data_IF_189553992948
#
_entry.id   IF_189553992948
#
_cell.length_a   1.000
_cell.length_b   1.000
_cell.length_c   1.000
_cell.angle_alpha   90.00
_cell.angle_beta   90.00
_cell.angle_gamma   90.00
#
_symmetry.space_group_name_H-M   'P 1'
#
loop_
_entity.id
_entity.type
_entity.pdbx_description
1 polymer ?
#
# COMPACT_ATOMS: atom_id res chain seq x y z
N UNK A 1 -2.79 23.45 -14.19
CA UNK A 1 -2.08 22.34 -14.33
C UNK A 1 -0.86 21.32 -13.94
N UNK A 2 -1.28 20.32 -13.47
CA UNK A 2 0.05 19.81 -12.29
C UNK A 2 1.44 20.09 -12.82
N UNK A 3 1.60 20.09 -13.84
CA UNK A 3 2.63 19.95 -14.71
C UNK A 3 3.56 21.82 -14.67
N UNK A 4 2.17 22.45 -14.52
CA UNK A 4 2.72 24.19 -14.37
C UNK A 4 3.00 24.08 -12.45
N UNK A 5 2.78 23.70 -11.91
CA UNK A 5 2.64 23.96 -10.43
C UNK A 5 4.15 23.22 -10.17
N UNK A 6 4.57 21.62 -10.55
CA UNK A 6 5.62 21.12 -10.87
C UNK A 6 6.99 21.73 -11.39
N UNK A 7 6.82 23.11 -12.43
CA UNK A 7 7.44 24.20 -12.88
C UNK A 7 7.73 25.27 -11.50
N UNK A 8 6.62 25.88 -11.42
CA UNK A 8 6.95 26.88 -10.19
C UNK A 8 7.69 25.94 -9.16
N UNK A 9 7.55 24.95 -8.90
CA UNK A 9 8.72 23.72 -7.84
C UNK A 9 10.04 24.38 -8.54
N UNK A 10 10.05 23.68 -9.34
CA UNK A 10 11.65 23.73 -10.20
C UNK A 10 12.17 25.27 -9.96
N UNK A 11 11.51 26.64 -10.08
CA UNK A 11 11.71 27.91 -10.27
C UNK A 11 12.27 28.76 -9.09
N UNK A 12 11.16 27.51 -7.65
CA UNK A 12 11.95 27.80 -6.31
C UNK A 12 13.34 27.07 -5.85
N UNK A 13 14.24 26.63 -6.90
CA UNK A 13 15.65 25.80 -7.11
C UNK A 13 15.48 24.22 -6.37
N UNK A 14 13.96 24.01 -6.93
CA UNK A 14 13.76 22.14 -6.88
C UNK A 14 13.94 21.41 -7.96
N UNK A 15 15.09 20.42 -7.79
CA UNK A 15 15.35 19.67 -8.71
C UNK A 15 13.81 18.46 -9.00
N UNK A 16 13.19 18.57 -9.97
CA UNK A 16 12.09 17.83 -10.66
C UNK A 16 12.65 16.74 -11.87
N UNK A 17 12.54 15.84 -11.21
CA UNK A 17 12.36 14.35 -12.18
C UNK A 17 11.15 13.87 -12.45
N UNK A 18 10.72 13.57 -13.70
CA UNK A 18 8.73 12.79 -13.35
C UNK A 18 9.48 12.40 -14.62
N UNK A 19 8.60 11.14 -15.25
CA UNK A 19 8.07 10.54 -16.01
C UNK A 19 6.51 10.48 -16.67
N UNK A 20 6.52 10.65 -18.13
CA UNK A 20 5.03 11.49 -18.90
C UNK A 20 5.05 10.55 -19.76
N UNK A 21 4.21 9.91 -19.92
CA UNK A 21 3.18 9.10 -21.08
C UNK A 21 2.69 10.21 -21.71
N UNK A 22 2.95 9.82 -23.12
CA UNK A 22 2.01 11.31 -24.59
C UNK A 22 1.97 12.59 -23.62
N UNK A 23 2.75 13.18 -23.23
CA UNK A 23 2.27 14.66 -23.11
C UNK A 23 1.96 15.47 -24.65
N UNK A 24 1.24 16.29 -24.54
CA UNK A 24 0.74 17.41 -25.32
C UNK A 24 2.05 18.02 -26.13
N UNK A 25 1.79 18.76 -26.87
CA UNK A 25 2.83 19.75 -27.65
C UNK A 25 3.02 20.59 -26.40
N UNK A 26 2.23 21.59 -26.26
CA UNK A 26 2.32 22.48 -25.22
C UNK A 26 2.64 22.39 -24.01
N UNK A 27 2.71 20.96 -23.55
CA UNK A 27 3.44 20.73 -22.13
C UNK A 27 4.92 20.22 -22.34
N UNK A 28 5.53 19.27 -23.81
CA UNK A 28 6.27 19.43 -24.42
C UNK A 28 7.44 20.39 -24.41
N UNK A 29 7.07 21.67 -24.67
CA UNK A 29 7.94 22.48 -24.50
C UNK A 29 8.26 23.20 -23.29
N UNK A 30 7.60 22.98 -22.18
CA UNK A 30 7.94 23.59 -21.17
C UNK A 30 8.57 22.91 -20.09
N UNK A 31 9.15 22.00 -20.30
CA UNK A 31 10.36 21.00 -20.16
C UNK A 31 11.77 21.74 -20.07
N UNK A 32 12.63 21.43 -19.12
CA UNK A 32 14.21 22.44 -19.28
C UNK A 32 14.52 21.34 -20.11
N UNK A 33 14.63 20.13 -19.53
CA UNK A 33 15.44 18.91 -20.54
C UNK A 33 14.45 17.59 -20.91
N UNK A 34 14.54 16.77 -21.87
CA UNK A 34 13.70 15.79 -21.88
C UNK A 34 15.09 14.48 -21.72
N UNK A 35 14.53 13.44 -21.27
CA UNK A 35 14.94 12.08 -21.03
C UNK A 35 14.41 10.94 -22.40
N UNK A 36 14.94 10.62 -23.38
CA UNK A 36 14.46 9.34 -23.95
C UNK A 36 15.30 8.12 -23.77
N UNK A 37 14.28 7.54 -23.40
CA UNK A 37 14.92 6.25 -23.24
C UNK A 37 14.42 4.99 -23.91
N UNK A 38 15.29 4.18 -24.32
CA UNK A 38 14.48 2.61 -25.41
C UNK A 38 15.50 1.52 -25.21
N UNK A 39 14.47 0.77 -24.70
CA UNK A 39 15.25 -0.91 -24.33
C UNK A 39 16.10 -0.57 -23.59
N UNK A 40 16.27 0.29 -22.32
CA UNK A 40 17.08 0.54 -21.14
C UNK A 40 18.57 1.31 -21.82
N UNK A 41 18.18 1.81 -23.11
CA UNK A 41 19.67 2.34 -23.50
C UNK A 41 18.76 3.89 -23.49
N UNK A 42 19.74 4.74 -23.54
CA UNK A 42 19.21 6.30 -23.32
C UNK A 42 19.73 6.61 -25.03
N UNK A 43 18.28 7.50 -25.67
CA UNK A 43 18.55 7.32 -27.03
C UNK A 43 18.96 8.57 -27.01
N UNK A 44 18.60 10.11 -26.12
CA UNK A 44 18.62 11.27 -26.04
C UNK A 44 18.26 11.90 -24.59
N UNK A 45 19.14 12.97 -24.13
CA UNK A 45 19.18 13.99 -23.28
C UNK A 45 19.37 15.32 -23.75
N UNK A 46 18.39 16.16 -23.56
CA UNK A 46 18.68 17.36 -24.22
C UNK A 46 17.77 18.68 -23.47
N UNK A 47 17.15 19.64 -24.21
CA UNK A 47 16.29 20.72 -24.21
C UNK A 47 15.35 20.22 -25.34
N UNK A 48 14.17 20.59 -25.42
CA UNK A 48 13.14 20.27 -26.35
C UNK A 48 13.51 20.32 -28.37
N UNK A 49 14.43 21.93 -27.95
CA UNK A 49 14.89 22.25 -29.08
C UNK A 49 16.36 21.34 -29.68
N UNK A 50 17.24 20.96 -29.02
CA UNK A 50 18.14 20.32 -29.50
C UNK A 50 17.75 18.95 -29.98
N UNK A 51 16.44 18.41 -29.09
CA UNK A 51 15.62 16.97 -30.12
C UNK A 51 15.68 17.19 -31.63
N UNK A 52 15.11 17.98 -31.26
CA UNK A 52 14.23 18.24 -33.15
C UNK A 52 15.61 18.51 -33.93
N UNK A 53 16.71 19.22 -33.07
CA UNK A 53 17.95 18.95 -34.18
C UNK A 53 18.86 17.80 -34.45
N UNK A 54 18.64 16.75 -33.13
CA UNK A 54 19.42 15.18 -33.16
C UNK A 54 18.54 14.34 -34.07
N UNK A 55 17.44 14.42 -33.74
CA UNK A 55 16.26 13.22 -34.58
C UNK A 55 16.14 13.92 -36.02
N UNK A 56 16.49 15.03 -36.43
CA UNK A 56 16.45 15.44 -37.80
C UNK A 56 18.15 15.50 -38.21
N UNK A 57 18.78 15.45 -37.55
CA UNK A 57 20.52 15.00 -37.59
C UNK A 57 20.81 13.25 -38.14
N UNK A 58 19.98 12.19 -37.46
CA UNK A 58 20.11 11.18 -37.10
C UNK A 58 18.75 10.42 -38.27
N UNK A 59 18.27 11.43 -39.16
CA UNK A 59 16.89 10.95 -40.22
C UNK A 59 16.11 11.04 -40.06
N UNK A 60 15.32 11.13 -38.80
CA UNK A 60 14.19 10.94 -38.28
C UNK A 60 13.55 12.29 -38.01
N UNK A 61 13.17 13.09 -39.23
CA UNK A 61 12.52 14.19 -38.70
C UNK A 61 11.40 14.81 -38.36
N UNK A 62 10.61 15.19 -37.62
CA UNK A 62 9.55 15.03 -36.85
C UNK A 62 8.71 16.28 -37.84
N UNK A 63 7.16 15.87 -38.38
CA UNK A 63 6.41 16.08 -39.62
C UNK A 63 6.09 17.53 -38.38
N UNK A 64 5.59 18.79 -39.08
CA UNK A 64 5.39 19.95 -38.55
C UNK A 64 4.08 20.38 -37.97
N UNK A 65 2.92 19.13 -38.55
CA UNK A 65 1.51 19.02 -37.71
C UNK A 65 1.57 17.92 -37.23
N UNK A 66 2.71 17.24 -36.53
CA UNK A 66 2.63 16.09 -35.52
C UNK A 66 3.26 16.45 -33.81
N UNK A 67 3.08 15.92 -33.46
CA UNK A 67 3.57 15.82 -31.95
C UNK A 67 4.53 15.44 -31.50
N UNK A 68 5.67 16.47 -31.45
CA UNK A 68 6.87 16.15 -31.44
C UNK A 68 7.31 14.35 -30.19
N UNK A 69 6.74 14.61 -28.68
CA UNK A 69 6.86 13.67 -28.26
C UNK A 69 6.27 12.50 -28.24
N UNK A 70 4.67 12.36 -29.31
CA UNK A 70 4.59 11.26 -30.07
C UNK A 70 5.40 10.37 -30.59
N UNK A 71 5.72 11.30 -31.87
CA UNK A 71 6.69 11.12 -33.02
C UNK A 71 8.14 10.33 -32.53
N UNK A 72 8.64 11.18 -31.35
CA UNK A 72 10.06 10.48 -30.76
C UNK A 72 9.90 9.33 -29.83
N UNK A 73 8.69 9.15 -29.22
CA UNK A 73 8.05 7.86 -28.08
C UNK A 73 7.73 6.76 -29.61
N UNK A 74 7.41 6.97 -30.93
CA UNK A 74 7.48 5.95 -31.85
C UNK A 74 8.05 5.39 -32.52
N UNK A 75 9.32 6.22 -32.36
CA UNK A 75 10.53 6.31 -33.31
C UNK A 75 11.36 5.18 -32.79
N UNK A 76 11.31 5.61 -31.03
CA UNK A 76 12.12 4.35 -30.21
C UNK A 76 11.30 3.05 -30.05
N UNK A 77 9.84 3.37 -30.52
CA UNK A 77 8.99 1.93 -29.99
C UNK A 77 9.42 0.72 -30.88
N UNK A 78 9.18 -0.39 -30.18
CA UNK A 78 9.86 -1.79 -30.96
C UNK A 78 7.87 -2.02 -31.59
N UNK A 79 7.83 -1.99 -32.77
CA UNK A 79 7.06 -2.39 -33.39
C UNK A 79 6.52 -4.15 -33.53
N UNK A 80 5.16 -4.25 -33.32
CA UNK A 80 4.93 -5.84 -33.71
C UNK A 80 5.23 -6.21 -34.99
N UNK A 81 5.81 -7.36 -35.71
CA UNK A 81 6.09 -7.41 -36.71
C UNK A 81 7.40 -7.09 -38.02
N UNK A 82 7.82 -6.08 -37.13
CA UNK A 82 9.13 -5.54 -37.49
C UNK A 82 10.22 -5.52 -36.27
N UNK A 83 10.28 -5.92 -35.66
CA UNK A 83 11.02 -6.07 -34.49
C UNK A 83 12.58 -5.85 -34.62
N UNK A 84 13.01 -6.69 -35.97
CA UNK A 84 14.22 -6.78 -35.92
C UNK A 84 15.06 -5.21 -36.55
N UNK A 85 14.30 -4.38 -38.09
CA UNK A 85 14.09 -3.67 -38.02
C UNK A 85 14.22 -2.28 -37.00
N UNK A 86 12.99 -2.68 -36.33
CA UNK A 86 13.22 -1.53 -35.11
C UNK A 86 14.11 -1.60 -34.40
N UNK A 87 15.01 -2.52 -33.49
CA UNK A 87 15.92 -2.81 -32.86
C UNK A 87 17.06 -2.38 -33.28
N UNK A 88 17.23 -2.25 -34.67
CA UNK A 88 18.26 -1.98 -35.24
C UNK A 88 18.25 -0.31 -35.39
N UNK A 89 16.91 0.10 -35.67
CA UNK A 89 16.83 1.36 -35.67
C UNK A 89 17.38 2.60 -34.21
N UNK A 90 16.71 1.32 -33.26
CA UNK A 90 16.98 2.06 -31.91
C UNK A 90 18.21 1.88 -31.62
N UNK A 91 18.83 0.99 -32.34
CA UNK A 91 20.65 1.08 -31.54
C UNK A 91 21.30 2.04 -32.25
N UNK A 92 21.13 2.53 -33.22
CA UNK A 92 21.74 3.57 -34.13
C UNK A 92 21.72 4.46 -33.80
N UNK A 93 20.20 5.13 -33.16
CA UNK A 93 19.76 6.26 -32.48
C UNK A 93 20.53 6.43 -31.03
N UNK A 94 20.57 5.47 -30.00
CA UNK A 94 21.19 5.39 -28.90
C UNK A 94 22.92 5.63 -29.27
N UNK A 95 23.64 5.02 -29.75
CA UNK A 95 24.78 4.99 -30.66
C UNK A 95 25.36 6.37 -30.97
N UNK A 96 24.74 7.09 -31.75
CA UNK A 96 24.81 8.21 -32.17
C UNK A 96 24.54 8.82 -30.94
N UNK A 97 23.80 8.30 -30.35
CA UNK A 97 23.70 9.86 -29.35
C UNK A 97 25.06 9.52 -28.18
N UNK A 98 25.55 8.43 -27.73
CA UNK A 98 26.30 8.09 -26.63
C UNK A 98 28.12 8.59 -27.37
N UNK A 99 27.98 8.80 -28.89
CA UNK A 99 28.84 9.94 -29.81
C UNK A 99 29.08 11.22 -29.38
N UNK A 100 27.84 11.56 -29.40
CA UNK A 100 27.54 12.74 -29.44
C UNK A 100 28.44 13.42 -28.38
N UNK A 101 28.78 15.10 -28.51
CA UNK A 101 29.33 15.90 -27.71
C UNK A 101 28.88 15.89 -26.18
N UNK A 102 27.16 16.16 -26.28
CA UNK A 102 26.14 15.78 -25.09
C UNK A 102 26.90 14.80 -24.37
N UNK A 103 26.94 14.02 -24.77
CA UNK A 103 26.83 12.73 -23.85
C UNK A 103 28.57 12.52 -23.13
N UNK A 104 29.26 12.83 -24.28
CA UNK A 104 30.65 12.56 -23.70
C UNK A 104 31.13 13.84 -23.03
N UNK A 105 30.41 15.23 -22.99
CA UNK A 105 30.37 15.65 -21.94
C UNK A 105 29.47 15.48 -20.61
N UNK A 106 28.74 15.10 -20.71
CA UNK A 106 28.27 14.20 -19.23
C UNK A 106 28.96 13.24 -18.64
N UNK A 107 29.67 12.24 -19.62
CA UNK A 107 30.48 11.70 -18.74
C UNK A 107 31.95 12.25 -18.56
N UNK A 108 32.57 13.45 -18.90
CA UNK A 108 33.81 13.95 -18.26
C UNK A 108 32.98 14.40 -16.95
N UNK A 109 31.65 15.28 -16.71
CA UNK A 109 31.26 15.98 -15.50
C UNK A 109 30.95 14.61 -14.65
N UNK A 110 30.81 13.60 -15.20
CA UNK A 110 30.23 12.35 -13.99
C UNK A 110 31.83 12.28 -13.93
N UNK A 111 32.70 11.86 -14.42
CA UNK A 111 34.28 11.17 -13.85
C UNK A 111 34.50 12.92 -13.22
N UNK A 112 35.08 13.94 -13.43
CA UNK A 112 35.48 15.03 -13.34
C UNK A 112 34.71 15.41 -11.83
N UNK A 113 33.25 15.53 -11.52
CA UNK A 113 32.53 15.21 -10.44
C UNK A 113 33.13 13.95 -9.55
N UNK A 114 33.89 13.58 -8.77
CA UNK A 114 34.09 12.35 -7.91
C UNK A 114 32.50 12.78 -7.27
N UNK A 115 31.76 11.63 -7.48
CA UNK A 115 30.43 11.39 -7.33
C UNK A 115 31.15 11.41 -5.97
N UNK A 116 30.71 12.47 -4.84
CA UNK A 116 30.48 12.78 -3.42
C UNK A 116 29.96 11.30 -3.03
N UNK A 117 30.57 10.32 -2.28
CA UNK A 117 29.89 8.92 -1.97
C UNK A 117 28.59 9.17 -2.32
N UNK A 118 27.24 8.72 -2.74
CA UNK A 118 26.30 8.54 -2.80
C UNK A 118 25.96 9.02 -1.70
N UNK A 119 25.02 10.58 -1.45
CA UNK A 119 24.64 10.85 -0.39
C UNK A 119 25.40 10.21 1.06
N UNK A 120 26.40 9.73 1.66
CA UNK A 120 26.83 8.93 2.56
C UNK A 120 24.90 8.51 3.42
N UNK A 121 24.76 7.13 2.56
CA UNK A 121 24.10 6.44 3.18
C UNK A 121 24.75 6.56 5.13
N UNK A 122 23.69 7.84 5.76
CA UNK A 122 24.23 7.73 7.39
C UNK A 122 24.58 5.98 7.96
N UNK A 123 25.70 5.85 7.92
CA UNK A 123 26.44 4.65 8.70
C UNK A 123 25.97 3.75 9.38
N UNK A 124 25.13 4.37 10.21
CA UNK A 124 23.58 3.97 11.17
C UNK A 124 22.54 3.67 10.28
N UNK A 125 22.20 3.00 9.62
CA UNK A 125 21.12 2.98 8.45
C UNK A 125 19.79 3.61 8.79
N UNK A 126 19.04 4.45 7.52
CA UNK A 126 17.69 4.34 7.62
C UNK A 126 17.45 5.55 8.20
N UNK A 127 17.36 7.31 8.24
CA UNK A 127 16.77 7.74 8.99
C UNK A 127 15.78 8.37 8.84
N UNK A 128 14.95 8.15 9.89
CA UNK A 128 13.38 9.30 9.50
C UNK A 128 14.06 10.46 10.26
N UNK A 129 13.36 11.61 9.54
CA UNK A 129 13.00 12.72 10.18
C UNK A 129 12.38 12.67 11.38
N UNK A 130 11.28 12.29 11.80
CA UNK A 130 10.64 12.66 13.01
C UNK A 130 11.36 10.82 14.48
N UNK A 131 10.94 11.61 15.34
CA UNK A 131 11.50 10.56 16.23
C UNK A 131 10.03 9.76 16.56
N UNK A 132 10.45 8.21 17.18
CA UNK A 132 9.56 7.27 17.10
C UNK A 132 8.65 7.59 17.82
N UNK A 133 8.27 8.23 18.69
CA UNK A 133 7.34 8.98 19.50
C UNK A 133 6.43 9.52 18.87
N UNK A 134 6.72 10.84 17.98
CA UNK A 134 6.11 11.80 17.06
C UNK A 134 5.86 10.47 16.37
N UNK A 135 6.12 9.73 15.20
CA UNK A 135 5.73 8.81 14.33
C UNK A 135 4.54 8.12 15.44
N UNK A 136 4.75 7.44 16.28
CA UNK A 136 3.91 6.67 17.11
C UNK A 136 2.63 7.50 17.12
N UNK A 137 2.52 8.66 17.60
CA UNK A 137 1.27 9.13 18.43
C UNK A 137 0.52 9.66 16.99
N UNK A 138 1.72 9.82 15.98
CA UNK A 138 0.94 10.46 14.74
C UNK A 138 -0.04 9.46 13.85
N UNK A 139 0.80 8.30 14.08
CA UNK A 139 -0.37 6.79 13.55
C UNK A 139 -1.20 6.27 14.22
N UNK A 140 -1.29 6.76 15.58
CA UNK A 140 -1.94 6.01 16.83
C UNK A 140 -3.06 6.85 16.50
N UNK A 141 -2.94 8.37 16.53
CA UNK A 141 -3.83 9.33 16.41
C UNK A 141 -4.61 9.19 14.76
N UNK A 142 -4.45 9.17 13.60
CA UNK A 142 -4.83 8.52 12.42
C UNK A 142 -5.35 7.08 12.79
N UNK A 143 -4.90 6.17 13.27
CA UNK A 143 -5.68 4.69 13.42
C UNK A 143 -7.30 5.47 13.85
N UNK A 144 -7.09 6.17 15.04
CA UNK A 144 -8.25 6.24 16.08
C UNK A 144 -9.35 6.72 15.10
N UNK A 145 -8.59 7.67 14.83
CA UNK A 145 -9.57 8.42 13.76
C UNK A 145 -10.59 7.52 13.00
N UNK A 146 -9.62 6.67 12.04
CA UNK A 146 -9.49 5.96 11.27
C UNK A 146 -11.46 5.07 11.58
N UNK A 147 -11.19 4.52 13.10
CA UNK A 147 -11.69 3.40 13.52
C UNK A 147 -12.83 4.27 13.75
N UNK A 148 -13.47 5.61 14.57
CA UNK A 148 -14.10 6.09 15.11
C UNK A 148 -15.29 6.68 13.65
N UNK A 149 -14.14 7.05 12.36
CA UNK A 149 -14.96 7.78 11.64
C UNK A 149 -15.18 7.25 10.02
N UNK A 150 -15.34 5.80 10.50
CA UNK A 150 -15.90 5.10 9.64
C UNK A 150 -16.86 4.04 10.25
N UNK A 151 -18.32 4.21 10.85
CA UNK A 151 -18.89 3.69 11.28
C UNK A 151 -20.16 2.66 10.89
N UNK A 152 -19.82 2.88 9.92
CA UNK A 152 -20.64 1.29 9.13
C UNK A 152 -20.05 0.13 9.30
N UNK A 153 -19.27 0.12 9.56
CA UNK A 153 -17.78 -1.09 9.19
C UNK A 153 -18.56 -1.87 10.84
N UNK A 154 -18.18 -1.03 11.57
CA UNK A 154 -17.99 -1.08 13.44
C UNK A 154 -19.51 -1.10 13.19
N UNK A 155 -20.68 -0.60 12.73
CA UNK A 155 -22.04 -0.99 12.97
C UNK A 155 -22.29 -2.04 12.70
N UNK A 156 -21.98 -3.10 11.30
CA UNK A 156 -22.51 -4.12 10.67
C UNK A 156 -21.66 -5.31 11.66
N UNK A 157 -20.52 -5.07 11.86
CA UNK A 157 -20.24 -5.87 12.99
C UNK A 157 -20.84 -6.38 13.91
N UNK A 158 -21.14 -5.15 15.15
CA UNK A 158 -22.23 -5.18 16.00
C UNK A 158 -23.31 -5.65 16.18
N UNK A 159 -24.03 -5.70 14.77
CA UNK A 159 -25.26 -6.22 14.46
C UNK A 159 -25.09 -7.88 14.44
N UNK A 160 -24.12 -7.85 13.23
CA UNK A 160 -24.16 -9.48 12.86
C UNK A 160 -23.10 -10.10 14.40
N UNK A 161 -22.95 -9.59 15.30
CA UNK A 161 -22.06 -10.41 16.52
C UNK A 161 -23.66 -10.64 17.63
N UNK A 162 -24.58 -9.71 17.47
CA UNK A 162 -25.48 -9.67 18.06
C UNK A 162 -26.50 -10.79 17.77
N UNK A 163 -26.54 -10.78 16.20
CA UNK A 163 -27.43 -11.52 15.58
C UNK A 163 -27.40 -13.33 16.10
N UNK A 164 -25.92 -13.39 15.50
CA UNK A 164 -24.98 -14.28 15.84
C UNK A 164 -25.22 -15.23 17.42
N UNK A 165 -25.37 -14.29 18.30
CA UNK A 165 -25.01 -14.42 19.58
C UNK A 165 -26.34 -14.87 20.10
N UNK A 166 -27.44 -14.25 19.59
CA UNK A 166 -29.22 -14.29 19.71
C UNK A 166 -29.05 -16.11 19.50
N UNK A 167 -28.65 -16.04 18.10
CA UNK A 167 -29.23 -17.71 17.64
C UNK A 167 -28.51 -18.63 17.84
N UNK A 168 -27.03 -18.64 18.65
CA UNK A 168 -26.59 -19.47 18.96
C UNK A 168 -27.29 -19.80 20.78
N UNK A 169 -27.69 -19.01 20.51
CA UNK A 169 -28.24 -18.87 22.39
C UNK A 169 -29.69 -19.36 22.22
N UNK A 170 -30.51 -19.26 21.20
CA UNK A 170 -31.76 -19.96 21.09
C UNK A 170 -31.75 -21.19 20.55
N UNK A 171 -30.71 -21.54 19.92
CA UNK A 171 -30.48 -23.21 19.54
C UNK A 171 -30.04 -23.96 20.81
N UNK A 172 -29.36 -23.15 21.89
CA UNK A 172 -28.58 -24.02 23.19
C UNK A 172 -29.31 -23.70 24.68
N UNK A 173 -30.90 -23.00 24.38
CA UNK A 173 -31.48 -22.19 25.54
C UNK A 173 -31.41 -22.69 26.77
N UNK A 174 -30.88 -22.39 27.72
CA UNK A 174 -31.07 -23.24 29.31
C UNK A 174 -31.04 -24.72 29.46
N UNK A 175 -29.47 -25.08 28.79
CA UNK A 175 -28.73 -26.24 29.05
C UNK A 175 -29.48 -26.53 30.67
N UNK A 176 -29.25 -27.82 30.62
CA UNK A 176 -29.20 -28.22 32.21
C UNK A 176 -27.89 -29.43 32.36
N UNK A 177 -27.40 -29.58 33.60
CA UNK A 177 -26.15 -30.37 33.41
C UNK A 177 -26.38 -31.89 33.58
N UNK A 178 -27.10 -32.66 32.26
CA UNK A 178 -27.45 -34.20 31.92
C UNK A 178 -26.95 -34.56 30.95
N UNK A 179 -26.53 -35.59 30.77
CA UNK A 179 -25.39 -36.57 29.69
C UNK A 179 -25.56 -35.70 28.14
N UNK A 180 -26.80 -35.28 27.57
CA UNK A 180 -27.12 -34.61 26.93
C UNK A 180 -26.56 -33.27 26.84
N UNK A 181 -27.63 -32.92 27.67
CA UNK A 181 -26.98 -31.75 28.19
C UNK A 181 -25.15 -30.90 27.94
N UNK A 182 -24.29 -31.88 28.84
CA UNK A 182 -23.05 -31.99 28.58
C UNK A 182 -22.63 -32.09 27.04
N UNK A 183 -23.35 -32.94 26.61
CA UNK A 183 -23.00 -32.75 24.78
C UNK A 183 -23.27 -31.30 24.12
N UNK A 184 -24.15 -30.97 24.69
CA UNK A 184 -24.79 -29.88 23.80
C UNK A 184 -24.46 -28.38 24.44
N UNK A 185 -23.79 -28.65 26.01
CA UNK A 185 -22.89 -27.37 26.39
C UNK A 185 -21.66 -27.51 25.48
N UNK A 186 -20.63 -28.69 25.43
CA UNK A 186 -19.77 -28.70 24.50
C UNK A 186 -19.90 -28.45 23.10
N UNK A 187 -21.45 -28.61 22.46
CA UNK A 187 -21.14 -28.02 20.97
C UNK A 187 -21.57 -26.89 20.84
N UNK A 188 -22.12 -25.93 22.10
CA UNK A 188 -22.21 -24.80 21.71
C UNK A 188 -20.64 -23.83 22.43
N UNK A 189 -19.58 -24.69 23.31
CA UNK A 189 -18.52 -23.70 23.11
C UNK A 189 -17.81 -23.90 22.01
N UNK A 190 -18.16 -25.09 21.44
CA UNK A 190 -17.33 -25.53 20.37
C UNK A 190 -17.82 -24.08 19.20
N UNK A 191 -19.48 -23.96 19.02
CA UNK A 191 -19.71 -22.91 17.82
C UNK A 191 -18.74 -21.62 18.50
N UNK A 192 -19.35 -21.01 19.84
CA UNK A 192 -19.10 -20.15 20.65
C UNK A 192 -17.38 -19.62 20.86
N UNK A 193 -16.58 -20.33 20.18
CA UNK A 193 -15.25 -20.20 20.49
C UNK A 193 -14.94 -20.22 18.13
N UNK A 194 -15.82 -20.69 17.57
CA UNK A 194 -15.38 -20.97 16.07
C UNK A 194 -16.13 -19.82 15.55
N UNK A 195 -17.49 -19.27 15.69
CA UNK A 195 -17.73 -18.09 15.20
C UNK A 195 -16.84 -16.95 15.64
N UNK A 196 -16.43 -17.04 16.83
CA UNK A 196 -15.39 -16.01 17.55
C UNK A 196 -14.26 -15.81 16.41
N UNK A 197 -13.12 -17.09 15.98
CA UNK A 197 -12.60 -17.42 15.40
C UNK A 197 -12.83 -16.04 14.08
N UNK A 198 -13.72 -17.14 13.18
CA UNK A 198 -14.00 -16.72 12.04
C UNK A 198 -14.09 -15.53 11.62
N UNK A 199 -14.84 -15.10 12.56
CA UNK A 199 -15.62 -13.08 12.63
C UNK A 199 -14.20 -12.35 12.83
N UNK A 200 -13.34 -12.46 13.40
CA UNK A 200 -12.09 -11.82 13.70
C UNK A 200 -11.12 -11.93 12.57
N UNK A 201 -11.16 -13.33 12.06
CA UNK A 201 -10.11 -13.62 10.90
C UNK A 201 -10.67 -12.68 9.85
N UNK A 202 -11.92 -13.09 9.08
CA UNK A 202 -12.19 -12.45 7.69
C UNK A 202 -12.34 -10.96 7.96
N UNK A 203 -12.73 -10.63 9.23
CA UNK A 203 -13.34 -8.98 9.14
C UNK A 203 -11.63 -8.34 9.28
N UNK A 204 -10.44 -8.72 9.99
CA UNK A 204 -9.13 -8.21 9.36
C UNK A 204 -8.63 -8.72 8.23
N UNK A 205 -8.67 -9.61 7.55
CA UNK A 205 -8.66 -9.58 6.49
C UNK A 205 -8.97 -9.03 5.55
N UNK A 206 -10.32 -8.54 5.58
CA UNK A 206 -11.03 -7.70 4.56
C UNK A 206 -10.57 -6.36 4.63
N UNK A 207 -10.08 -5.95 6.16
CA UNK A 207 -9.64 -4.57 6.05
C UNK A 207 -8.05 -4.21 6.09
N UNK A 208 -7.64 -4.87 6.22
CA UNK A 208 -6.40 -4.94 6.24
C UNK A 208 -5.23 -5.32 5.05
N UNK A 209 -6.35 -5.93 4.11
CA UNK A 209 -5.90 -6.06 2.72
C UNK A 209 -5.73 -4.98 1.60
N UNK A 210 -6.80 -4.15 2.37
CA UNK A 210 -6.89 -2.90 1.37
C UNK A 210 -5.92 -1.49 2.17
N UNK A 211 -5.79 -1.83 2.90
CA UNK A 211 -5.04 -0.84 3.73
C UNK A 211 -3.43 -1.16 3.46
N UNK A 212 -2.99 -2.43 3.26
CA UNK A 212 -1.64 -2.86 2.52
C UNK A 212 -0.84 -2.03 1.90
N UNK A 213 -1.57 -1.77 0.78
CA UNK A 213 -0.90 -0.77 -0.14
C UNK A 213 -0.60 0.31 0.15
N UNK A 214 -1.33 1.20 0.83
CA UNK A 214 -1.14 1.96 1.52
C UNK A 214 0.27 2.48 2.22
N UNK A 215 0.01 1.03 3.52
CA UNK A 215 1.18 1.15 4.27
C UNK A 215 2.52 0.78 3.79
N UNK A 216 2.47 -0.05 2.12
CA UNK A 216 4.17 -0.22 1.34
C UNK A 216 4.28 0.86 1.32
N UNK A 217 3.15 1.93 0.41
CA UNK A 217 3.64 3.02 -0.16
C UNK A 217 4.57 3.77 0.99
N UNK A 218 3.86 4.53 2.46
CA UNK A 218 4.20 5.43 3.24
C UNK A 218 5.41 4.66 3.89
N UNK A 219 6.11 3.22 3.96
CA UNK A 219 7.11 2.58 4.44
C UNK A 219 8.35 3.18 3.93
N UNK A 220 7.90 2.52 1.55
CA UNK A 220 8.78 3.13 1.15
C UNK A 220 9.28 4.36 0.69
N UNK A 221 8.25 5.39 1.20
CA UNK A 221 8.93 6.77 1.32
C UNK A 221 9.11 6.94 2.51
N UNK A 222 9.61 6.13 3.60
CA UNK A 222 9.85 6.47 5.02
C UNK A 222 9.67 7.37 6.15
N UNK A 223 7.85 7.35 5.75
CA UNK A 223 7.33 8.45 6.71
C UNK A 223 7.02 8.05 7.81
N UNK A 224 7.13 6.47 8.41
CA UNK A 224 7.18 6.01 9.54
C UNK A 224 7.72 4.82 9.52
N UNK A 225 7.85 3.97 10.92
CA UNK A 225 8.42 2.60 10.71
C UNK A 225 7.15 1.44 10.85
N UNK A 226 7.63 0.15 10.41
CA UNK A 226 6.55 -0.88 10.62
C UNK A 226 6.16 -1.30 12.29
N UNK A 227 7.13 -0.89 13.14
CA UNK A 227 6.35 -1.47 14.25
C UNK A 227 5.79 -0.03 15.04
N UNK A 228 6.08 1.65 14.45
CA UNK A 228 5.10 2.13 15.01
C UNK A 228 3.77 2.07 14.53
N UNK A 229 3.41 1.71 13.17
CA UNK A 229 2.22 1.58 12.45
C UNK A 229 1.41 0.07 12.81
N UNK A 230 2.30 -0.79 13.43
CA UNK A 230 1.28 -1.97 14.00
C UNK A 230 1.09 -1.93 15.61
N UNK A 231 2.10 -1.02 16.51
CA UNK A 231 1.56 -0.91 17.86
C UNK A 231 0.21 0.38 17.59
N UNK A 232 0.58 1.50 16.82
CA UNK A 232 -0.56 2.08 16.78
C UNK A 232 -1.87 1.61 16.31
N UNK A 233 -2.02 1.29 15.47
CA UNK A 233 -3.30 0.61 14.48
C UNK A 233 -3.49 -0.29 15.96
N UNK A 234 -3.30 -1.19 16.32
CA UNK A 234 -3.40 -2.14 17.02
C UNK A 234 -3.94 -1.68 18.45
N UNK A 235 -3.71 -0.83 19.19
CA UNK A 235 -4.31 0.27 20.06
C UNK A 235 -5.43 1.07 19.79
N UNK A 236 -5.39 1.94 18.89
CA UNK A 236 -6.26 2.07 18.00
C UNK A 236 -7.81 1.37 18.07
N UNK A 237 -7.44 -0.11 17.87
CA UNK A 237 -8.42 -1.22 17.54
C UNK A 237 -9.17 -1.89 18.74
N UNK A 238 -8.52 -1.67 19.88
CA UNK A 238 -8.30 -2.48 21.49
C UNK A 238 -9.97 -2.28 21.71
N UNK A 239 -10.67 -1.17 21.46
CA UNK A 239 -12.03 -0.90 21.99
C UNK A 239 -12.53 -1.88 20.95
N UNK A 240 -12.59 -1.82 19.84
CA UNK A 240 -13.67 -3.10 19.10
C UNK A 240 -13.22 -4.61 19.64
N UNK A 241 -11.78 -4.74 19.90
CA UNK A 241 -11.34 -6.44 20.03
C UNK A 241 -12.52 -6.36 21.66
N UNK A 242 -12.31 -5.45 22.68
CA UNK A 242 -12.96 -5.76 23.58
C UNK A 242 -14.83 -5.79 23.60
N UNK A 243 -15.22 -4.37 22.96
CA UNK A 243 -16.18 -4.89 22.62
C UNK A 243 -17.35 -5.54 22.28
N UNK A 244 -16.43 -6.45 21.08
CA UNK A 244 -17.28 -7.34 19.68
C UNK A 244 -17.40 -8.83 20.65
N UNK A 245 -16.06 -9.16 21.65
CA UNK A 245 -16.15 -10.39 22.52
C UNK A 245 -17.26 -10.08 23.88
N UNK A 246 -17.73 -8.70 24.31
CA UNK A 246 -18.46 -8.44 25.44
C UNK A 246 -19.31 -9.19 25.31
N UNK A 247 -20.23 -7.81 24.00
CA UNK A 247 -21.18 -8.10 23.37
C UNK A 247 -22.09 -9.42 23.17
N UNK A 248 -20.90 -10.26 22.53
CA UNK A 248 -21.06 -11.98 22.06
C UNK A 248 -21.56 -12.86 23.25
N UNK A 249 -20.58 -12.41 24.44
CA UNK A 249 -20.73 -13.07 25.64
C UNK A 249 -21.89 -12.53 26.66
N UNK A 250 -21.90 -11.46 26.68
CA UNK A 250 -23.11 -11.04 26.97
C UNK A 250 -24.64 -11.72 27.03
N UNK A 251 -24.47 -11.32 25.99
CA UNK A 251 -25.55 -12.07 25.02
C UNK A 251 -25.69 -13.99 25.55
N UNK A 252 -25.13 -14.39 24.43
CA UNK A 252 -25.19 -15.85 24.51
C UNK A 252 -24.39 -16.89 26.14
N UNK A 253 -23.58 -16.44 27.09
CA UNK A 253 -23.53 -16.52 27.94
C UNK A 253 -24.74 -17.46 28.58
N UNK A 254 -25.56 -16.00 29.47
CA UNK A 254 -26.27 -16.16 29.63
C UNK A 254 -27.47 -17.30 29.29
N UNK A 255 -27.48 -17.32 27.89
CA UNK A 255 -28.91 -17.21 27.33
C UNK A 255 -28.53 -19.23 27.05
N UNK A 256 -27.23 -19.79 26.83
CA UNK A 256 -26.86 -21.20 26.52
C UNK A 256 -27.34 -21.65 28.08
N UNK A 257 -27.55 -20.99 29.35
CA UNK A 257 -27.61 -21.06 31.24
C UNK A 257 -26.07 -21.82 31.43
N UNK A 258 -24.75 -21.34 30.75
CA UNK A 258 -23.30 -21.46 31.51
C UNK A 258 -23.58 -20.89 32.73
N UNK A 259 -22.44 -21.80 33.54
CA UNK A 259 -22.17 -21.39 35.14
C UNK A 259 -22.77 -20.24 35.37
N UNK A 260 -22.85 -19.63 36.07
CA UNK A 260 -23.58 -18.89 37.28
C UNK A 260 -22.47 -18.08 37.66
N UNK A 261 -22.04 -17.02 37.51
CA UNK A 261 -21.49 -16.31 38.37
C UNK A 261 -19.85 -15.10 37.82
N UNK A 262 -20.08 -14.52 38.77
CA UNK A 262 -19.41 -13.33 37.90
C UNK A 262 -18.03 -13.29 37.65
N UNK A 263 -17.16 -14.17 38.51
CA UNK A 263 -16.23 -14.59 37.99
C UNK A 263 -15.72 -15.34 37.07
N UNK A 264 -17.10 -16.37 36.59
CA UNK A 264 -17.16 -17.41 35.47
C UNK A 264 -17.02 -16.70 34.41
N UNK A 265 -18.08 -15.61 34.82
CA UNK A 265 -17.80 -14.85 33.29
C UNK A 265 -16.99 -13.78 32.94
N UNK A 266 -16.18 -13.33 33.76
CA UNK A 266 -15.07 -12.54 33.31
C UNK A 266 -14.16 -13.83 32.96
N UNK A 267 -14.23 -14.73 33.65
CA UNK A 267 -12.77 -15.95 32.89
C UNK A 267 -13.25 -16.23 31.79
N UNK A 268 -14.71 -16.56 31.01
CA UNK A 268 -15.03 -16.75 29.78
C UNK A 268 -14.85 -15.51 28.85
N UNK A 269 -15.00 -14.40 29.38
CA UNK A 269 -14.72 -13.10 28.52
C UNK A 269 -13.49 -12.89 28.53
N UNK A 270 -12.60 -13.04 28.85
CA UNK A 270 -10.88 -12.74 29.30
C UNK A 270 -11.13 -13.85 28.06
N UNK A 271 -10.71 -15.44 27.97
CA UNK A 271 -10.65 -16.38 26.97
C UNK A 271 -11.11 -15.66 25.82
N UNK A 272 -12.15 -15.71 25.13
CA UNK A 272 -12.85 -15.23 24.20
C UNK A 272 -12.25 -14.01 23.64
N UNK A 273 -11.59 -13.05 24.35
CA UNK A 273 -10.98 -11.94 24.10
C UNK A 273 -9.42 -12.15 23.76
N UNK A 274 -8.58 -12.86 24.24
CA UNK A 274 -7.53 -13.79 23.64
C UNK A 274 -7.73 -14.21 22.31
N UNK A 275 -8.71 -15.51 22.30
CA UNK A 275 -9.09 -16.27 21.14
C UNK A 275 -9.35 -14.99 19.77
N UNK A 276 -10.03 -13.95 20.25
CA UNK A 276 -10.31 -12.69 19.37
C UNK A 276 -8.75 -12.27 19.29
N UNK A 277 -7.55 -11.76 19.60
CA UNK A 277 -6.93 -11.51 19.71
C UNK A 277 -5.58 -12.49 18.73
N UNK A 278 -5.97 -13.18 19.07
CA UNK A 278 -4.98 -14.69 18.29
C UNK A 278 -5.41 -14.86 16.76
N UNK A 279 -7.31 -14.87 16.66
CA UNK A 279 -7.58 -14.64 15.61
C UNK A 279 -7.25 -13.78 14.74
N UNK A 280 -7.13 -12.01 15.27
CA UNK A 280 -7.06 -10.93 14.48
C UNK A 280 -5.42 -11.66 13.80
N UNK A 281 -4.17 -11.97 14.69
CA UNK A 281 -3.04 -11.79 14.61
C UNK A 281 -2.62 -12.84 13.46
N UNK A 282 -3.81 -14.03 13.31
CA UNK A 282 -3.17 -14.95 12.07
C UNK A 282 -4.09 -14.21 11.07
N UNK A 283 -5.38 -13.43 11.53
CA UNK A 283 -5.74 -12.78 9.44
C UNK A 283 -5.00 -11.66 9.42
N UNK A 284 -3.64 -10.86 10.02
CA UNK A 284 -2.82 -10.49 10.03
C UNK A 284 -1.71 -10.92 8.77
N UNK A 285 -1.38 -12.26 9.71
CA UNK A 285 -0.27 -12.75 8.69
C UNK A 285 -0.76 -13.22 7.37
N UNK A 286 -2.08 -13.60 7.36
CA UNK A 286 -2.88 -14.19 6.26
C UNK A 286 -2.73 -12.69 5.10
N UNK A 287 -3.30 -11.94 5.87
CA UNK A 287 -3.76 -10.66 4.85
C UNK A 287 -2.11 -10.25 4.12
N UNK A 288 -0.75 -10.38 5.09
CA UNK A 288 0.37 -10.07 4.76
C UNK A 288 0.96 -10.74 4.03
N UNK A 289 0.62 -12.38 3.55
CA UNK A 289 1.13 -13.64 2.31
C UNK A 289 0.00 -13.04 1.31
N UNK A 290 -1.00 -12.87 0.87
CA UNK A 290 -1.79 -12.85 -0.02
C UNK A 290 -1.92 -10.97 -0.36
N UNK A 291 -2.24 -11.11 -1.94
CA UNK A 291 -1.47 -9.75 -2.77
C UNK A 291 -3.41 -8.91 -2.76
N UNK A 292 -4.45 -10.07 -2.41
CA UNK A 292 -5.62 -9.39 -2.80
C UNK A 292 -6.53 -9.91 -1.40
N UNK A 293 -7.57 -9.22 -1.28
CA UNK A 293 -8.74 -9.57 -0.59
C UNK A 293 -9.70 -10.89 -0.75
N UNK A 294 -9.19 -11.24 -2.17
CA UNK A 294 -9.75 -12.77 -3.01
C UNK A 294 -9.11 -13.44 -2.37
N UNK A 295 -7.53 -13.26 -2.35
CA UNK A 295 -6.98 -14.71 -2.38
C UNK A 295 -6.09 -14.63 -1.10
N UNK A 296 -6.73 -14.03 -0.06
CA UNK A 296 -6.68 -13.88 1.39
C UNK A 296 -8.12 -15.25 1.61
#
# INVERSE_FOLDING_TARGET
>A
SVVQVLKKLSQKGKTVILTIHQPSSELFELFDKILLMAEGRVAFLGTPSEAVDFFSYVGAQCPTNYNPADFYVQVLAVVPGREIESRDRIAKICDNFAISKVARDMEQLLATKNLEKPLEQPENGYTYKATWFMQFRAVLWRSWLSVLKEPLLVKVRLIQTTMVAILIGLIFLGQQLTQVGVMNINGAIFLFLTNMTFQNVFATINVFTSELPVFMREARSRLYRCDTYFLGKTIAELPLFLTVPLVFTAIAYPMIGLRAGVMHFFNCLALVTLVANVSTSFGYLISCASSSTSMA
#
